data_IF_844703443274
#
_entry.id   IF_844703443274
#
_cell.length_a   1.000
_cell.length_b   1.000
_cell.length_c   1.000
_cell.angle_alpha   90.00
_cell.angle_beta   90.00
_cell.angle_gamma   90.00
#
_symmetry.space_group_name_H-M   'P 1'
#
loop_
_entity.id
_entity.type
_entity.pdbx_description
1 polymer ?
#
# COMPACT_ATOMS: atom_id res chain seq x y z
N UNK A 1 -19.76 -7.73 -10.23
CA UNK A 1 -17.80 -8.25 -10.36
C UNK A 1 -17.59 -8.28 -8.67
N UNK A 2 -17.26 -9.04 -8.16
CA UNK A 2 -17.24 -8.82 -6.53
C UNK A 2 -16.01 -8.20 -6.03
N UNK A 3 -16.16 -7.90 -5.09
CA UNK A 3 -14.99 -7.11 -3.90
C UNK A 3 -13.28 -8.00 -4.55
N UNK A 4 -13.34 -9.09 -4.46
CA UNK A 4 -11.98 -9.87 -4.79
C UNK A 4 -11.49 -9.40 -6.24
N UNK A 5 -12.60 -9.53 -6.88
CA UNK A 5 -12.24 -9.29 -8.72
C UNK A 5 -11.47 -8.28 -8.58
N UNK A 6 -12.54 -7.10 -8.45
CA UNK A 6 -12.21 -5.69 -8.45
C UNK A 6 -10.23 -5.32 -7.61
N UNK A 7 -10.51 -5.68 -6.66
CA UNK A 7 -9.05 -5.62 -5.63
C UNK A 7 -8.02 -6.19 -6.12
N UNK A 8 -8.64 -7.73 -7.42
CA UNK A 8 -7.23 -8.34 -7.87
C UNK A 8 -6.69 -7.63 -9.20
N UNK A 9 -7.79 -6.83 -9.55
CA UNK A 9 -7.80 -6.13 -10.94
C UNK A 9 -6.93 -4.98 -10.70
N UNK A 10 -7.04 -3.94 -9.71
CA UNK A 10 -6.31 -3.01 -9.48
C UNK A 10 -4.81 -3.49 -9.14
N UNK A 11 -4.70 -4.65 -8.05
CA UNK A 11 -2.85 -4.61 -7.96
C UNK A 11 -2.54 -5.06 -9.05
N UNK A 12 -3.13 -5.98 -9.85
CA UNK A 12 -2.26 -6.58 -11.15
C UNK A 12 -2.23 -5.37 -12.12
N UNK A 13 -3.25 -4.39 -12.21
CA UNK A 13 -2.78 -3.07 -13.34
C UNK A 13 -1.55 -2.57 -12.41
N UNK A 14 -1.58 -2.38 -10.94
CA UNK A 14 -0.13 -1.93 -10.09
C UNK A 14 1.17 -2.68 -10.46
N UNK A 15 0.98 -3.45 -11.16
CA UNK A 15 2.04 -4.61 -11.11
C UNK A 15 2.77 -6.00 -10.27
N UNK A 16 1.36 -6.37 -9.32
CA UNK A 16 1.30 -6.85 -8.32
C UNK A 16 1.29 -7.87 -8.65
N UNK A 17 1.93 -9.31 -8.28
CA UNK A 17 1.82 -10.86 -8.36
C UNK A 17 1.22 -11.11 -7.31
N UNK A 18 -0.29 -11.48 -7.23
CA UNK A 18 -1.22 -12.28 -7.01
C UNK A 18 -0.11 -13.80 -6.42
N UNK A 19 -0.35 -13.97 -4.74
CA UNK A 19 0.44 -15.52 -4.84
C UNK A 19 -0.86 -16.32 -4.33
N UNK A 20 -1.70 -15.54 -3.82
CA UNK A 20 -3.19 -16.71 -2.70
C UNK A 20 -4.20 -15.59 -2.59
N UNK A 21 -5.69 -16.55 -3.36
CA UNK A 21 -6.82 -15.85 -2.82
C UNK A 21 -7.44 -16.15 -2.37
N UNK A 22 -8.40 -16.06 -0.97
CA UNK A 22 -9.09 -16.63 -0.14
C UNK A 22 -10.67 -15.76 0.01
N UNK A 23 -11.43 -16.26 0.41
CA UNK A 23 -12.94 -15.84 0.20
C UNK A 23 -13.34 -14.38 1.02
N UNK A 24 -12.04 -14.12 2.16
CA UNK A 24 -11.89 -12.73 2.57
C UNK A 24 -10.41 -11.89 2.90
N UNK A 25 -9.36 -12.76 1.39
CA UNK A 25 -7.80 -12.14 1.72
C UNK A 25 -7.41 -12.14 0.50
N UNK A 26 -6.48 -11.41 -0.22
CA UNK A 26 -5.32 -11.74 -0.85
C UNK A 26 -4.08 -11.25 -0.45
N UNK A 27 -3.39 -12.38 -0.92
CA UNK A 27 -1.88 -12.07 -0.63
C UNK A 27 -1.54 -11.64 -1.93
N UNK A 28 -0.36 -10.58 -2.31
CA UNK A 28 0.32 -10.28 -3.14
C UNK A 28 1.81 -9.52 -3.05
N UNK A 29 2.50 -9.70 -4.06
CA UNK A 29 4.16 -8.93 -4.21
C UNK A 29 3.91 -7.85 -5.12
N UNK A 30 4.42 -6.58 -4.82
CA UNK A 30 5.24 -6.14 -5.88
C UNK A 30 6.52 -6.12 -5.42
N UNK A 31 7.68 -6.80 -5.98
CA UNK A 31 9.38 -7.05 -6.00
C UNK A 31 9.67 -7.68 -4.42
N UNK A 32 10.12 -6.77 -3.65
CA UNK A 32 10.09 -7.64 -2.30
C UNK A 32 8.97 -6.77 -1.44
N UNK A 33 8.36 -6.32 -2.10
CA UNK A 33 7.27 -5.67 -1.53
C UNK A 33 6.05 -6.67 -0.75
N UNK A 34 5.82 -7.33 0.13
CA UNK A 34 4.68 -8.21 0.82
C UNK A 34 3.39 -7.28 1.37
N UNK A 35 2.08 -7.68 0.56
CA UNK A 35 1.14 -7.00 0.96
C UNK A 35 -0.26 -8.37 1.21
N UNK A 36 -1.23 -7.76 2.24
CA UNK A 36 -1.76 -8.31 2.71
C UNK A 36 -3.45 -7.35 2.04
N UNK A 37 -4.37 -7.74 1.39
CA UNK A 37 -5.81 -7.43 1.20
C UNK A 37 -6.30 -8.14 2.19
N UNK A 38 -7.37 -7.23 2.83
CA UNK A 38 -8.24 -8.05 3.81
C UNK A 38 -9.43 -7.29 3.84
N UNK A 39 -10.90 -8.34 3.34
CA UNK A 39 -12.09 -7.93 3.05
C UNK A 39 -12.84 -8.50 4.47
N UNK A 40 -13.04 -6.88 4.69
CA UNK A 40 -13.85 -7.43 6.14
C UNK A 40 -14.99 -7.56 6.42
N UNK A 41 -16.02 -8.56 6.15
CA UNK A 41 -17.07 -9.57 6.01
C UNK A 41 -18.33 -7.88 6.79
N UNK A 42 -19.33 -7.90 5.80
CA UNK A 42 -20.14 -6.74 6.02
C UNK A 42 -21.17 -6.98 7.82
N UNK A 43 -21.18 -6.33 8.13
CA UNK A 43 -21.60 -5.99 9.92
C UNK A 43 -20.59 -6.40 10.87
N UNK A 44 -19.51 -7.10 10.58
CA UNK A 44 -18.29 -7.33 11.34
C UNK A 44 -17.14 -6.52 11.78
N UNK A 45 -17.43 -6.64 13.26
CA UNK A 45 -15.85 -5.19 13.65
C UNK A 45 -15.60 -6.76 14.47
N UNK A 46 -13.95 -7.09 13.91
CA UNK A 46 -13.04 -7.67 14.45
C UNK A 46 -13.11 -7.36 15.85
N UNK A 47 -12.84 -8.65 17.00
CA UNK A 47 -12.89 -8.56 18.24
C UNK A 47 -11.79 -9.47 18.65
N UNK A 48 -10.58 -9.26 19.52
CA UNK A 48 -9.35 -9.93 19.67
C UNK A 48 -9.49 -9.90 21.24
N UNK A 49 -9.61 -10.57 22.45
CA UNK A 49 -9.29 -10.37 23.26
C UNK A 49 -8.04 -10.71 24.18
N UNK A 50 -6.95 -11.43 22.60
CA UNK A 50 -5.70 -11.47 23.16
C UNK A 50 -4.87 -11.04 21.47
N UNK A 51 -4.19 -9.79 21.73
CA UNK A 51 -3.70 -9.03 20.25
C UNK A 51 -2.68 -10.10 19.72
N UNK A 52 -2.39 -11.07 20.64
CA UNK A 52 -1.47 -12.18 19.45
C UNK A 52 -2.13 -12.96 18.39
N UNK A 53 -3.60 -12.89 18.75
CA UNK A 53 -4.76 -14.01 18.12
C UNK A 53 -4.52 -13.31 16.70
N UNK A 54 -4.65 -11.70 16.52
CA UNK A 54 -4.67 -10.43 15.35
C UNK A 54 -3.67 -11.09 14.94
N UNK A 55 -2.94 -11.57 15.16
CA UNK A 55 -1.29 -11.47 14.42
C UNK A 55 -1.49 -12.64 13.61
N UNK A 56 -1.80 -13.75 14.13
CA UNK A 56 -2.06 -14.65 13.51
C UNK A 56 -2.98 -15.20 12.48
N UNK A 57 -4.95 -14.64 12.96
CA UNK A 57 -5.56 -14.52 11.68
C UNK A 57 -4.99 -13.54 10.88
N UNK A 58 -4.67 -12.25 10.78
CA UNK A 58 -4.36 -11.22 10.06
C UNK A 58 -3.07 -11.77 9.40
N UNK A 59 -1.85 -12.94 9.59
CA UNK A 59 -0.68 -12.98 9.04
C UNK A 59 0.20 -12.37 9.25
N UNK A 60 -0.07 -11.15 10.48
CA UNK A 60 0.89 -10.14 9.78
C UNK A 60 2.81 -10.64 10.06
N UNK A 61 2.86 -11.16 10.48
CA UNK A 61 4.27 -11.18 10.97
C UNK A 61 5.52 -11.28 9.48
N UNK A 62 4.41 -11.81 8.01
CA UNK A 62 5.21 -12.01 6.77
C UNK A 62 4.51 -10.93 5.73
N UNK A 63 4.17 -9.86 6.09
CA UNK A 63 3.84 -8.65 4.93
C UNK A 63 4.43 -7.55 5.73
N UNK A 64 4.64 -6.43 4.56
CA UNK A 64 4.92 -5.31 5.17
C UNK A 64 3.98 -4.12 4.97
N UNK A 65 2.48 -4.36 4.48
CA UNK A 65 1.38 -3.76 4.46
C UNK A 65 0.41 -4.50 4.58
N UNK A 66 -0.65 -3.92 4.96
CA UNK A 66 -2.03 -4.57 5.09
C UNK A 66 -3.05 -4.08 4.84
N UNK A 67 -3.85 -3.78 3.37
CA UNK A 67 -4.91 -2.94 3.38
C UNK A 67 -6.60 -3.69 3.85
N UNK A 68 -7.29 -2.82 4.58
CA UNK A 68 -8.10 -2.92 5.57
C UNK A 68 -9.17 -2.37 4.45
N UNK A 69 -10.28 -3.42 3.84
CA UNK A 69 -11.23 -2.66 2.81
C UNK A 69 -12.58 -3.41 3.46
N UNK A 70 -13.28 -2.56 3.63
CA UNK A 70 -14.65 -1.97 4.50
C UNK A 70 -15.45 -0.86 4.43
N UNK A 71 -16.41 -1.07 5.24
CA UNK A 71 -17.53 0.37 5.15
C UNK A 71 -17.22 1.10 5.91
N UNK A 72 -16.34 0.71 7.22
CA UNK A 72 -15.93 1.69 8.22
C UNK A 72 -14.58 1.02 8.55
N UNK A 73 -13.70 1.26 7.24
CA UNK A 73 -12.21 0.94 7.34
C UNK A 73 -11.41 1.62 8.54
N UNK A 74 -11.36 2.55 8.54
CA UNK A 74 -10.96 3.97 9.58
C UNK A 74 -10.84 2.92 11.20
N UNK A 75 -12.16 3.10 11.34
CA UNK A 75 -12.25 2.03 12.65
C UNK A 75 -11.53 0.98 13.20
N UNK A 76 -11.87 -0.31 12.18
CA UNK A 76 -10.83 -1.12 12.11
C UNK A 76 -9.51 -0.98 11.68
N UNK A 77 -8.77 -0.23 11.58
CA UNK A 77 -7.44 -0.03 10.70
C UNK A 77 -7.33 0.58 12.48
N UNK A 78 -7.39 1.70 13.37
CA UNK A 78 -7.26 2.00 14.31
C UNK A 78 -7.00 1.16 15.61
N UNK A 79 -8.08 0.17 15.41
CA UNK A 79 -8.20 -1.37 16.72
C UNK A 79 -7.07 -1.97 16.00
N UNK A 80 -6.94 -2.19 15.03
CA UNK A 80 -5.49 -3.24 14.27
C UNK A 80 -3.93 -2.12 15.12
N UNK A 81 -4.05 -0.74 14.35
CA UNK A 81 -2.84 -0.08 15.14
C UNK A 81 -3.14 -0.22 16.43
N UNK A 82 -3.90 -0.26 17.34
CA UNK A 82 -3.87 0.12 18.86
C UNK A 82 -3.59 -1.68 19.10
N UNK A 83 -4.14 -2.41 18.97
CA UNK A 83 -3.50 -3.90 19.41
C UNK A 83 -1.91 -4.18 18.85
N UNK A 84 -1.82 -3.47 18.05
CA UNK A 84 0.19 -3.73 17.81
C UNK A 84 0.48 -2.80 18.67
N UNK A 85 0.47 -1.88 18.82
CA UNK A 85 0.62 -0.98 19.75
C UNK A 85 1.04 -1.25 21.32
N UNK A 86 -0.42 -2.17 21.34
CA UNK A 86 -0.18 -3.20 22.86
C UNK A 86 1.00 -4.47 23.10
N UNK A 87 1.05 -5.40 21.45
CA UNK A 87 1.65 -6.38 21.10
C UNK A 87 2.94 -5.56 21.69
N UNK A 88 3.64 -4.74 21.11
CA UNK A 88 4.77 -3.75 21.30
C UNK A 88 5.20 -4.14 22.72
N UNK A 89 4.39 -3.25 23.81
CA UNK A 89 4.04 -2.91 24.69
C UNK A 89 4.08 -4.25 25.81
N UNK A 90 2.94 -5.24 25.58
CA UNK A 90 2.72 -6.40 26.60
C UNK A 90 3.78 -7.51 26.12
N UNK A 91 4.15 -7.43 24.92
CA UNK A 91 5.04 -8.68 24.92
C UNK A 91 6.16 -8.49 23.96
N UNK A 92 6.60 -7.29 23.98
CA UNK A 92 8.02 -6.57 23.78
C UNK A 92 8.19 -7.10 21.81
N UNK A 93 7.08 -7.30 21.41
CA UNK A 93 7.00 -7.85 19.89
C UNK A 93 6.85 -6.82 18.92
N UNK A 94 7.54 -6.15 18.30
CA UNK A 94 7.72 -5.00 16.92
C UNK A 94 6.99 -5.95 16.03
N UNK A 95 6.39 -5.20 15.23
CA UNK A 95 5.23 -5.31 13.68
C UNK A 95 5.62 -4.21 13.08
N UNK A 96 6.35 -5.03 11.86
CA UNK A 96 6.75 -3.67 11.38
C UNK A 96 5.44 -3.89 9.78
N UNK A 97 4.47 -3.56 10.00
CA UNK A 97 3.39 -3.63 9.81
C UNK A 97 2.44 -1.87 9.15
N UNK A 98 2.66 -1.96 8.09
CA UNK A 98 1.91 -0.55 7.67
C UNK A 98 0.31 -0.79 7.72
N UNK A 99 -0.85 -0.20 8.04
CA UNK A 99 -2.37 -0.42 7.89
C UNK A 99 -2.31 0.59 7.00
N UNK A 100 -3.32 0.45 6.36
CA UNK A 100 -4.35 1.23 5.02
C UNK A 100 -5.75 1.03 4.85
N UNK A 101 -6.17 2.48 5.25
CA UNK A 101 -7.89 1.96 5.67
C UNK A 101 -8.40 1.94 4.09
N UNK A 102 -9.18 1.56 3.41
CA UNK A 102 -9.78 1.63 1.94
C UNK A 102 -11.61 1.04 2.20
N UNK A 103 -11.96 2.55 1.76
CA UNK A 103 -13.44 2.38 1.67
C UNK A 103 -14.40 1.12 0.65
N UNK A 104 -14.94 0.42 0.70
CA UNK A 104 -15.98 -0.04 -0.15
C UNK A 104 -16.32 0.85 -1.04
N UNK A 105 -17.15 1.71 -1.35
CA UNK A 105 -17.99 2.54 -1.37
C UNK A 105 -17.00 3.49 -2.92
N UNK A 106 -15.42 3.39 -2.52
CA UNK A 106 -14.82 4.42 -2.91
C UNK A 106 -13.68 3.06 -3.55
N UNK A 107 -13.66 1.87 -3.59
CA UNK A 107 -12.35 0.74 -3.64
C UNK A 107 -11.67 1.25 -4.23
N UNK A 108 -11.99 1.26 -5.98
CA UNK A 108 -10.50 1.38 -6.57
C UNK A 108 -9.92 2.90 -6.28
N UNK A 109 -10.77 4.07 -6.43
CA UNK A 109 -9.70 5.34 -5.86
C UNK A 109 -9.32 5.40 -4.30
N UNK A 110 -9.74 4.71 -3.51
CA UNK A 110 -9.03 4.91 -2.14
C UNK A 110 -7.48 3.33 -2.23
N UNK A 111 -8.09 2.38 -3.17
CA UNK A 111 -7.19 1.46 -3.20
C UNK A 111 -6.30 1.97 -3.36
N UNK A 112 -6.31 2.45 -4.51
CA UNK A 112 -5.10 3.60 -5.29
C UNK A 112 -3.89 4.58 -4.60
N UNK A 113 -5.38 5.30 -4.24
CA UNK A 113 -3.94 6.21 -2.87
C UNK A 113 -3.59 5.32 -1.75
N UNK A 114 -3.79 4.45 -1.03
CA UNK A 114 -3.19 3.35 -0.20
C UNK A 114 -2.08 2.87 -0.61
N UNK A 115 -2.59 2.32 -2.42
CA UNK A 115 -1.23 1.50 -2.79
C UNK A 115 0.24 2.65 -3.14
N UNK A 116 -0.37 3.87 -3.52
CA UNK A 116 0.82 5.40 -3.74
C UNK A 116 1.14 5.70 -2.44
N UNK A 117 0.61 5.41 -1.20
CA UNK A 117 1.05 5.62 0.00
C UNK A 117 2.35 4.15 0.37
N UNK A 118 1.79 3.00 0.33
CA UNK A 118 2.01 1.98 0.42
C UNK A 118 3.93 1.88 0.06
N UNK A 119 3.80 2.25 -1.62
CA UNK A 119 5.01 2.86 -2.38
C UNK A 119 5.81 3.76 -1.79
N UNK A 120 5.30 4.48 -1.50
CA UNK A 120 6.54 5.62 -0.69
C UNK A 120 6.60 5.20 1.07
N UNK A 121 6.15 4.55 1.64
CA UNK A 121 6.36 4.35 2.72
C UNK A 121 7.60 2.69 2.41
N UNK A 122 7.17 1.79 1.39
CA UNK A 122 8.23 0.94 1.27
C UNK A 122 8.86 0.94 0.14
N UNK A 123 9.66 2.19 0.06
CA UNK A 123 10.16 2.37 -1.52
C UNK A 123 11.35 1.27 -1.92
N UNK A 124 12.18 0.71 -0.61
CA UNK A 124 13.63 -0.17 -1.10
C UNK A 124 12.98 -1.20 -1.28
N UNK A 125 11.70 -1.59 -0.86
CA UNK A 125 11.12 -2.93 -1.29
C UNK A 125 10.30 -3.09 -2.56
N UNK A 126 9.84 -2.10 -3.03
CA UNK A 126 9.15 -1.81 -4.05
C UNK A 126 10.05 -1.42 -5.43
N UNK A 127 11.33 -0.80 -5.00
CA UNK A 127 12.38 -0.50 -5.98
C UNK A 127 12.50 -1.43 -7.05
N UNK A 128 12.35 -0.53 -8.34
CA UNK A 128 12.33 -1.32 -9.84
C UNK A 128 13.54 -0.64 -10.27
N UNK A 129 14.10 0.51 -10.31
CA UNK A 129 14.92 1.01 -11.28
C UNK A 129 15.90 1.96 -9.87
N UNK A 130 17.28 1.81 -10.99
CA UNK A 130 18.40 3.02 -9.80
C UNK A 130 19.19 3.94 -10.61
N UNK A 131 18.09 5.43 -10.82
CA UNK A 131 18.22 6.09 -11.84
C UNK A 131 18.65 7.38 -10.89
N UNK A 132 19.35 8.68 -11.59
CA UNK A 132 19.43 9.66 -11.56
C UNK A 132 18.31 10.53 -11.60
N UNK A 133 17.74 10.84 -10.50
CA UNK A 133 16.60 11.50 -10.31
C UNK A 133 16.56 13.12 -10.14
N UNK A 134 15.78 13.84 -9.55
CA UNK A 134 15.94 15.73 -9.60
C UNK A 134 16.79 16.07 -8.50
N UNK A 135 16.84 17.17 -8.28
CA UNK A 135 17.62 18.07 -7.00
C UNK A 135 16.65 17.67 -5.92
N UNK A 136 17.42 17.47 -4.73
CA UNK A 136 16.88 17.37 -3.38
C UNK A 136 16.47 18.57 -3.38
N UNK A 137 15.32 18.98 -2.68
CA UNK A 137 14.74 20.47 -2.25
C UNK A 137 15.51 20.98 -1.27
N UNK A 138 16.13 20.06 -0.47
CA UNK A 138 16.61 20.58 0.86
C UNK A 138 18.45 20.80 0.97
N UNK A 139 18.62 19.68 0.32
CA UNK A 139 20.27 20.22 0.30
C UNK A 139 20.64 20.18 -1.09
N UNK A 140 20.27 20.07 -2.15
CA UNK A 140 20.68 20.19 -3.66
C UNK A 140 21.52 19.07 -4.02
N UNK A 141 21.34 17.96 -3.61
CA UNK A 141 22.28 16.70 -3.74
C UNK A 141 21.04 15.80 -4.47
N UNK A 142 21.86 15.12 -5.34
CA UNK A 142 20.84 14.34 -6.66
C UNK A 142 20.03 13.46 -5.73
N UNK A 143 18.71 13.59 -6.04
CA UNK A 143 18.01 11.98 -5.52
C UNK A 143 18.21 11.38 -6.46
N UNK A 144 17.93 10.07 -5.93
CA UNK A 144 17.82 8.41 -6.90
C UNK A 144 16.36 8.67 -7.14
N UNK A 145 15.85 8.25 -8.11
CA UNK A 145 14.94 7.35 -8.54
C UNK A 145 14.64 5.98 -8.64
N UNK A 146 14.13 5.44 -7.62
CA UNK A 146 13.87 4.17 -7.21
C UNK A 146 12.82 3.22 -7.77
N UNK A 147 11.69 4.04 -8.11
CA UNK A 147 10.46 3.40 -8.46
C UNK A 147 9.85 4.24 -9.71
N UNK A 148 9.50 3.39 -10.74
CA UNK A 148 8.94 3.76 -11.58
C UNK A 148 7.78 3.11 -12.41
N UNK A 149 6.75 3.28 -12.27
CA UNK A 149 5.57 2.52 -12.80
C UNK A 149 4.31 3.49 -13.94
N UNK A 150 3.79 2.86 -14.67
CA UNK A 150 2.30 3.85 -15.32
C UNK A 150 1.26 2.71 -15.34
N UNK A 151 0.33 3.27 -14.87
CA UNK A 151 -1.04 2.84 -14.48
C UNK A 151 -2.25 3.75 -15.06
N UNK A 152 -3.81 2.95 -15.46
CA UNK A 152 -4.49 3.98 -15.81
C UNK A 152 -5.55 4.09 -14.29
N UNK A 153 -5.19 5.96 -13.89
CA UNK A 153 -5.96 6.01 -12.88
C UNK A 153 -7.48 5.82 -12.77
N UNK A 154 -8.51 5.62 -11.89
CA UNK A 154 -9.39 5.97 -11.38
C UNK A 154 -10.01 7.34 -11.20
N UNK A 155 -9.02 8.12 -10.14
CA UNK A 155 -9.32 8.82 -10.05
C UNK A 155 -9.25 9.85 -10.95
N UNK A 156 -8.51 10.00 -11.91
CA UNK A 156 -7.81 10.94 -12.84
C UNK A 156 -8.26 10.27 -14.12
N UNK A 157 -9.19 9.28 -14.34
CA UNK A 157 -9.37 8.50 -15.73
C UNK A 157 -8.63 8.34 -16.82
N UNK A 158 -7.26 8.84 -16.50
CA UNK A 158 -6.21 8.83 -17.31
C UNK A 158 -4.85 8.06 -16.98
N UNK A 159 -3.85 8.10 -18.18
CA UNK A 159 -2.77 7.22 -17.78
C UNK A 159 -2.33 8.33 -16.68
N UNK A 160 -1.32 7.59 -15.98
CA UNK A 160 -0.66 8.13 -14.41
C UNK A 160 0.59 7.75 -14.92
N UNK A 161 1.84 8.30 -14.66
CA UNK A 161 3.38 7.71 -15.01
C UNK A 161 3.99 8.19 -12.95
N UNK A 162 3.97 7.01 -12.55
CA UNK A 162 4.32 7.33 -11.19
C UNK A 162 5.87 6.97 -10.82
N UNK A 163 6.76 7.84 -10.10
CA UNK A 163 7.59 8.05 -9.93
C UNK A 163 8.10 8.28 -8.08
N UNK A 164 8.50 7.81 -7.85
CA UNK A 164 9.01 8.04 -6.29
C UNK A 164 10.98 8.08 -6.23
N UNK A 165 11.56 9.13 -5.77
CA UNK A 165 12.63 9.45 -5.44
C UNK A 165 13.04 9.85 -4.16
N UNK A 166 14.13 9.63 -3.77
CA UNK A 166 14.81 9.48 -2.80
C UNK A 166 16.19 10.07 -2.55
N UNK A 167 16.43 11.15 -1.60
CA UNK A 167 18.11 12.00 -1.18
C UNK A 167 18.17 11.33 -0.18
N UNK A 168 19.46 10.23 -0.18
CA UNK A 168 20.32 9.38 0.75
C UNK A 168 20.63 10.99 2.07
N UNK A 169 20.91 11.39 1.24
CA UNK A 169 21.71 12.89 2.62
C UNK A 169 20.76 13.37 3.53
N UNK A 170 19.55 13.47 3.07
CA UNK A 170 18.55 14.11 3.97
C UNK A 170 17.58 13.12 4.48
N UNK A 171 17.42 11.99 3.23
CA UNK A 171 16.13 10.97 3.80
C UNK A 171 14.48 11.96 3.73
N UNK A 172 14.74 12.52 2.12
CA UNK A 172 13.53 13.23 1.67
C UNK A 172 13.61 11.91 0.73
N UNK A 173 11.46 11.98 1.05
CA UNK A 173 11.26 11.48 -0.38
C UNK A 173 10.49 12.30 -1.16
N UNK A 174 10.27 12.15 -2.75
CA UNK A 174 9.37 12.41 -3.23
C UNK A 174 8.65 11.69 -3.87
N UNK A 175 7.60 11.38 -4.19
CA UNK A 175 6.15 10.91 -4.72
C UNK A 175 5.63 11.91 -5.62
N UNK A 176 6.34 11.54 -7.24
CA UNK A 176 5.34 11.96 -8.16
C UNK A 176 4.19 11.53 -9.04
N UNK A 177 3.30 12.31 -8.85
CA UNK A 177 2.29 11.69 -10.02
C UNK A 177 2.04 12.53 -10.80
N UNK A 178 2.37 11.86 -12.30
CA UNK A 178 2.46 12.88 -13.42
C UNK A 178 1.29 12.13 -14.35
N UNK A 179 -0.01 13.28 -14.51
CA UNK A 179 -1.01 12.62 -15.74
C UNK A 179 -0.52 12.63 -16.93
N UNK A 180 -0.65 12.09 -17.51
CA UNK A 180 -0.32 12.20 -18.60
C UNK A 180 -1.94 12.39 -19.74
N UNK A 181 -1.32 13.54 -20.72
CA UNK A 181 -2.99 14.40 -21.01
C UNK A 181 -2.56 13.63 -22.49
N UNK A 182 -3.56 12.90 -22.80
CA UNK A 182 -3.06 12.48 -24.41
C UNK A 182 -3.18 13.12 -25.10
N UNK A 183 -2.40 14.20 -25.31
CA UNK A 183 -2.13 15.36 -25.95
C UNK A 183 -0.80 15.87 -26.29
N UNK A 184 0.29 14.98 -25.68
CA UNK A 184 1.46 15.35 -26.21
C UNK A 184 1.81 14.04 -27.40
N UNK A 185 1.51 14.61 -28.63
CA UNK A 185 1.80 14.01 -29.96
C UNK A 185 3.34 14.97 -30.58
N UNK A 186 4.06 14.44 -30.04
CA UNK A 186 5.27 14.85 -31.18
C UNK A 186 6.19 13.33 -31.51
#
# INVERSE_FOLDING_TARGET
MGIIERVVEELRKRGFRIRIIRDNAIRADLNRFRVKVWIVPNDYFPWWSNPLDMVEELELNDVDAIFIVSERPYVISDYIVNNMSKIRYWFNKELNVKVYSINVDRLEEDLEDGINLAITNNYSKVSNVLLRGDTCPSCGLPMKLVYSSRYLSHRWKSWVNEYVEVCEGCNIISHKLIISHTYDRL
#
